data_IF_270887491252
#
_entry.id   IF_270887491252
#
_cell.length_a   1.000
_cell.length_b   1.000
_cell.length_c   1.000
_cell.angle_alpha   90.00
_cell.angle_beta   90.00
_cell.angle_gamma   90.00
#
_symmetry.space_group_name_H-M   'P 1'
#
loop_
_entity.id
_entity.type
_entity.pdbx_description
1 polymer ?
#
# COMPACT_ATOMS: atom_id res chain seq x y z
N UNK A 1 17.24 2.28 28.06
CA UNK A 1 16.72 1.37 26.75
C UNK A 1 14.73 0.75 26.98
N UNK A 2 14.71 0.23 27.47
CA UNK A 2 13.42 -0.46 27.44
C UNK A 2 12.24 1.01 27.65
N UNK A 3 12.19 1.92 28.68
CA UNK A 3 11.34 2.36 28.23
C UNK A 3 10.76 3.50 27.59
N UNK A 4 11.98 3.53 26.43
CA UNK A 4 11.90 4.39 25.38
C UNK A 4 11.03 3.77 24.11
N UNK A 5 11.33 2.43 23.85
CA UNK A 5 10.27 1.72 23.63
C UNK A 5 8.54 1.30 23.86
N UNK A 6 9.01 1.14 24.92
CA UNK A 6 7.00 1.17 25.43
C UNK A 6 6.73 2.57 25.16
N UNK A 7 7.33 3.93 25.11
CA UNK A 7 6.74 5.14 25.14
C UNK A 7 6.54 5.65 23.25
N UNK A 8 7.30 4.69 22.71
CA UNK A 8 7.12 4.42 20.56
C UNK A 8 6.08 3.75 20.57
N UNK A 9 5.76 2.84 21.35
CA UNK A 9 4.58 1.98 20.91
C UNK A 9 3.55 2.33 21.55
N UNK A 10 3.43 2.95 22.79
CA UNK A 10 1.83 4.15 23.05
C UNK A 10 1.68 4.94 22.19
N UNK A 11 2.55 6.07 21.73
CA UNK A 11 2.83 7.41 20.99
C UNK A 11 2.25 6.88 19.45
N UNK A 12 2.69 5.42 19.05
CA UNK A 12 1.93 4.87 17.64
C UNK A 12 0.80 4.27 17.59
N UNK A 13 0.31 4.48 18.43
CA UNK A 13 -1.65 4.11 18.52
C UNK A 13 -2.13 4.72 18.52
N UNK A 14 -2.26 6.26 18.74
CA UNK A 14 -2.82 7.30 19.10
C UNK A 14 -4.03 7.20 17.83
N UNK A 15 -4.10 6.18 17.27
CA UNK A 15 -5.26 6.45 15.99
C UNK A 15 -6.98 6.26 16.57
N UNK A 16 -6.85 5.42 18.12
CA UNK A 16 -7.84 6.14 18.45
C UNK A 16 -8.14 6.99 19.99
N UNK A 17 -9.29 7.84 19.42
CA UNK A 17 -10.06 9.24 20.85
C UNK A 17 -9.31 8.46 22.26
N UNK A 18 -9.80 7.18 22.48
CA UNK A 18 -9.84 6.29 23.63
C UNK A 18 -8.31 6.40 24.35
N UNK A 19 -7.60 6.24 23.13
CA UNK A 19 -5.74 5.87 23.73
C UNK A 19 -5.29 7.03 24.29
N UNK A 20 -5.35 8.47 23.45
CA UNK A 20 -5.26 10.13 23.98
C UNK A 20 -5.63 9.98 25.13
N UNK A 21 -6.80 9.93 25.76
CA UNK A 21 -7.09 9.93 26.39
C UNK A 21 -6.89 9.28 28.13
N UNK A 22 -6.66 8.12 27.83
CA UNK A 22 -5.50 7.23 28.76
C UNK A 22 -4.00 7.67 28.91
N UNK A 23 -3.92 7.86 27.47
CA UNK A 23 -2.40 8.41 27.91
C UNK A 23 -1.98 9.73 28.70
N UNK A 24 -3.61 10.84 27.93
CA UNK A 24 -4.34 11.98 29.19
C UNK A 24 -3.47 12.18 30.31
N UNK A 25 -4.66 10.71 30.79
CA UNK A 25 -4.81 10.57 32.31
C UNK A 25 -3.57 10.64 33.49
N UNK A 26 -2.82 9.36 32.32
CA UNK A 26 -1.38 8.95 32.84
C UNK A 26 -0.79 9.76 33.59
N UNK A 27 -0.28 10.57 32.14
CA UNK A 27 0.59 12.00 32.26
C UNK A 27 0.09 12.78 33.57
N UNK A 28 -1.05 12.98 33.85
CA UNK A 28 -1.61 13.91 34.73
C UNK A 28 -1.17 13.41 36.20
N UNK A 29 -1.75 11.78 35.76
CA UNK A 29 -1.18 11.69 37.66
C UNK A 29 0.12 11.35 38.04
N UNK A 30 0.92 11.02 37.08
CA UNK A 30 2.49 11.20 37.17
C UNK A 30 3.24 12.54 37.60
N UNK A 31 2.28 13.85 36.74
CA UNK A 31 2.88 14.75 37.02
C UNK A 31 2.34 15.64 38.68
N UNK A 32 1.35 15.22 38.82
CA UNK A 32 0.79 15.42 40.34
C UNK A 32 1.58 14.45 41.39
N UNK A 33 1.78 13.36 41.15
CA UNK A 33 2.42 12.80 41.94
C UNK A 33 4.13 12.99 42.18
N UNK A 34 4.59 13.86 40.89
CA UNK A 34 6.17 14.00 41.10
C UNK A 34 5.91 15.83 41.83
N UNK A 35 4.77 16.26 41.53
CA UNK A 35 4.74 17.72 42.32
C UNK A 35 4.69 17.44 43.85
N UNK A 36 3.75 16.51 44.63
CA UNK A 36 3.80 16.41 45.61
C UNK A 36 4.67 15.40 46.32
N UNK A 37 5.69 14.68 45.53
CA UNK A 37 6.59 14.65 46.01
C UNK A 37 8.38 15.48 46.18
N UNK A 38 7.93 16.82 45.45
CA UNK A 38 8.88 17.38 45.44
C UNK A 38 8.16 19.26 46.84
N UNK A 39 7.03 18.94 46.90
CA UNK A 39 6.42 19.77 47.95
C UNK A 39 7.32 18.71 49.48
N UNK A 40 6.76 17.31 49.37
CA UNK A 40 7.06 16.99 50.41
C UNK A 40 8.45 16.78 50.60
N UNK A 41 9.60 16.84 49.72
CA UNK A 41 10.71 17.25 50.14
C UNK A 41 11.31 18.22 50.46
N UNK A 42 10.56 19.39 49.59
CA UNK A 42 11.37 21.00 50.35
C UNK A 42 10.73 21.67 51.11
N UNK A 43 9.18 21.07 52.01
CA UNK A 43 8.76 21.75 52.97
C UNK A 43 9.71 21.66 53.92
N UNK A 44 10.41 20.75 55.00
CA UNK A 44 11.03 20.17 56.03
C UNK A 44 11.98 21.30 56.17
N UNK A 45 12.86 21.43 55.00
CA UNK A 45 14.36 22.15 55.09
C UNK A 45 13.23 23.85 55.46
N UNK A 46 12.57 24.34 54.67
CA UNK A 46 11.98 25.48 54.72
C UNK A 46 11.17 25.68 56.35
N UNK A 47 10.90 24.68 56.78
CA UNK A 47 10.12 24.61 58.27
C UNK A 47 11.48 24.82 59.37
N UNK A 48 12.74 24.37 58.88
CA UNK A 48 13.24 24.18 60.12
C UNK A 48 14.10 25.61 59.71
N UNK A 49 14.18 26.14 58.84
CA UNK A 49 14.78 27.80 58.57
C UNK A 49 13.62 28.86 59.00
N UNK A 50 12.54 28.19 59.75
CA UNK A 50 11.33 29.18 60.21
C UNK A 50 10.53 30.65 58.84
N UNK A 51 10.90 29.95 57.72
CA UNK A 51 10.21 30.80 56.84
C UNK A 51 8.76 30.77 56.30
N UNK A 52 8.48 29.51 57.01
CA UNK A 52 6.86 29.27 56.85
C UNK A 52 6.01 30.13 57.53
N UNK A 53 4.72 30.88 56.75
CA UNK A 53 4.09 31.85 57.16
C UNK A 53 3.09 30.71 58.27
N UNK A 54 2.29 29.70 58.29
CA UNK A 54 1.89 29.01 59.20
C UNK A 54 2.25 27.58 59.14
N UNK A 55 1.34 26.70 60.40
CA UNK A 55 1.94 25.26 60.44
C UNK A 55 2.54 24.27 59.21
N UNK A 56 3.47 23.58 59.30
CA UNK A 56 3.64 22.22 58.55
C UNK A 56 2.27 22.00 57.86
N UNK A 57 1.21 21.33 58.89
CA UNK A 57 -0.03 20.78 58.33
C UNK A 57 -0.43 21.07 57.29
N UNK A 58 -1.06 22.74 57.66
CA UNK A 58 -1.69 23.46 56.91
C UNK A 58 -0.70 24.04 55.32
N UNK A 59 0.40 23.80 55.58
CA UNK A 59 1.55 24.12 54.19
C UNK A 59 0.81 23.46 53.11
N UNK A 60 1.70 22.02 54.09
CA UNK A 60 1.03 20.65 53.12
C UNK A 60 0.18 20.77 52.29
N UNK A 61 -1.15 20.56 53.33
CA UNK A 61 -2.65 20.81 52.92
C UNK A 61 -3.18 21.77 51.72
N UNK A 62 -2.73 22.50 51.98
CA UNK A 62 -3.14 23.74 50.76
C UNK A 62 -1.98 23.27 49.48
N UNK A 63 -0.70 23.37 49.51
CA UNK A 63 0.00 22.64 48.48
C UNK A 63 -0.29 21.69 48.00
N UNK A 64 -0.95 20.58 48.71
CA UNK A 64 -1.44 19.45 47.45
C UNK A 64 -2.69 19.62 46.71
N UNK A 65 -3.78 20.17 47.37
CA UNK A 65 -4.82 20.73 46.42
C UNK A 65 -4.96 21.58 45.65
N UNK A 66 -3.77 22.67 45.80
CA UNK A 66 -3.25 23.72 44.91
C UNK A 66 -2.57 22.98 43.70
N UNK A 67 -1.63 21.69 44.37
CA UNK A 67 -0.90 20.90 42.86
C UNK A 67 -1.79 19.93 42.14
N UNK A 68 -3.01 19.70 42.80
CA UNK A 68 -4.03 19.10 42.22
C UNK A 68 -4.80 20.13 41.24
N UNK A 69 -4.81 20.99 41.12
CA UNK A 69 -5.80 22.34 40.41
C UNK A 69 -4.98 22.13 39.70
N UNK A 70 -3.80 22.92 39.60
CA UNK A 70 -2.52 23.97 38.76
C UNK A 70 -2.45 22.48 37.96
N UNK A 71 -1.60 21.34 38.66
CA UNK A 71 -0.88 20.13 37.20
C UNK A 71 -2.08 19.56 36.59
N UNK A 72 -3.24 19.28 37.36
CA UNK A 72 -4.76 18.71 36.39
C UNK A 72 -5.12 19.58 35.26
N UNK A 73 -4.82 21.21 35.71
CA UNK A 73 -5.40 21.79 34.61
C UNK A 73 -4.18 22.23 33.19
N UNK A 74 -2.88 22.22 33.62
CA UNK A 74 -2.30 22.48 33.11
C UNK A 74 -1.99 21.32 31.95
N UNK A 75 -1.84 20.03 32.81
CA UNK A 75 -1.45 18.70 31.69
C UNK A 75 -3.12 18.51 30.97
N UNK A 76 -4.49 18.85 31.44
CA UNK A 76 -5.43 18.45 30.46
C UNK A 76 -5.02 19.35 29.42
N UNK A 77 -4.73 20.99 29.58
CA UNK A 77 -4.41 22.10 28.46
C UNK A 77 -4.04 21.63 27.69
N UNK A 78 -2.86 20.60 27.67
CA UNK A 78 -1.27 20.71 27.21
C UNK A 78 -2.00 19.31 25.85
N UNK A 79 -2.72 18.19 27.27
CA UNK A 79 -3.37 16.56 26.55
C UNK A 79 -4.03 17.35 25.51
N UNK A 80 -5.21 18.36 25.27
CA UNK A 80 -5.57 19.00 24.33
C UNK A 80 -5.02 19.07 23.06
N UNK A 81 -3.93 19.83 23.35
CA UNK A 81 -3.72 20.63 22.30
C UNK A 81 -2.33 19.46 21.79
N UNK A 82 -1.55 18.79 22.22
CA UNK A 82 -1.21 17.58 21.70
C UNK A 82 -2.18 16.86 21.07
N UNK A 83 -3.45 16.28 20.75
CA UNK A 83 -4.02 15.65 20.94
C UNK A 83 -4.79 16.48 19.45
N UNK A 84 -5.85 17.38 19.83
CA UNK A 84 -4.99 18.32 18.11
C UNK A 84 -4.12 18.28 17.17
N UNK A 85 -3.43 18.38 18.05
CA UNK A 85 -2.27 18.78 17.00
C UNK A 85 -1.93 17.43 15.97
N UNK A 86 -1.63 15.88 16.80
CA UNK A 86 -1.61 15.23 16.39
C UNK A 86 -2.79 14.29 15.54
N UNK A 87 -4.24 14.83 15.86
CA UNK A 87 -5.36 14.65 14.93
C UNK A 87 -4.97 15.57 13.52
N UNK A 88 -4.66 16.50 13.37
CA UNK A 88 -4.52 17.51 12.33
C UNK A 88 -3.35 17.00 11.43
N UNK A 89 -1.71 16.77 12.22
CA UNK A 89 -0.88 15.89 11.11
C UNK A 89 -1.71 14.71 10.58
N UNK A 90 -2.19 14.14 11.27
CA UNK A 90 -2.96 12.52 10.95
C UNK A 90 -3.89 12.68 9.92
N UNK A 91 -4.70 13.62 9.67
CA UNK A 91 -5.57 14.52 8.67
C UNK A 91 -4.86 14.83 7.41
N UNK A 92 -4.26 15.57 7.98
CA UNK A 92 -3.23 16.13 6.68
C UNK A 92 -2.29 15.14 6.04
N UNK A 93 -1.70 14.36 6.88
CA UNK A 93 -0.84 12.87 6.28
C UNK A 93 -1.70 12.16 4.79
N UNK A 94 -2.82 12.11 5.72
CA UNK A 94 -4.07 11.45 4.68
C UNK A 94 -4.50 11.97 3.71
N UNK A 95 -4.36 13.19 3.76
CA UNK A 95 -5.40 14.05 2.59
C UNK A 95 -4.01 14.40 1.50
N UNK A 96 -2.83 14.32 2.17
CA UNK A 96 -1.70 14.52 1.03
C UNK A 96 -1.31 12.89 0.83
N UNK A 97 -1.30 12.21 1.31
CA UNK A 97 -1.53 10.49 0.62
C UNK A 97 -3.04 10.60 -0.46
N UNK A 98 -3.88 10.99 -0.25
CA UNK A 98 -5.38 10.94 -1.10
C UNK A 98 -4.60 11.80 -1.95
N UNK A 99 -4.19 12.87 -2.41
CA UNK A 99 -4.30 14.00 -3.19
C UNK A 99 -2.72 13.63 -3.94
N UNK A 100 -1.76 12.94 -3.24
CA UNK A 100 -0.57 12.27 -4.15
C UNK A 100 -1.08 11.23 -5.24
N UNK A 101 -0.83 11.51 -6.22
CA UNK A 101 -0.52 11.11 -7.58
C UNK A 101 0.21 9.56 -7.77
N UNK A 102 1.75 9.97 -6.64
CA UNK A 102 3.11 8.74 -6.68
C UNK A 102 2.60 8.20 -5.68
N UNK A 103 3.24 6.81 -6.32
CA UNK A 103 3.62 5.28 -5.10
C UNK A 103 5.17 5.76 -4.81
N UNK A 104 5.27 6.61 -3.22
CA UNK A 104 6.52 7.02 -2.72
C UNK A 104 7.59 5.71 -2.90
N UNK A 105 7.50 4.61 -2.64
CA UNK A 105 8.36 3.22 -3.39
C UNK A 105 8.77 3.35 -4.68
N UNK A 106 7.94 3.00 -5.35
CA UNK A 106 8.28 3.06 -6.91
C UNK A 106 8.66 3.98 -7.72
N UNK A 107 8.15 5.49 -7.25
CA UNK A 107 8.14 6.86 -8.04
C UNK A 107 7.23 7.08 -9.54
N UNK A 108 6.43 5.48 -9.55
CA UNK A 108 5.60 5.26 -10.68
C UNK A 108 4.16 6.44 -10.23
N UNK A 109 3.48 6.22 -10.62
CA UNK A 109 1.68 6.51 -10.61
C UNK A 109 1.19 5.35 -9.64
N UNK A 110 0.11 5.80 -8.37
CA UNK A 110 -0.22 5.00 -7.84
C UNK A 110 -1.93 4.44 -8.31
N UNK A 111 -2.38 3.43 -7.58
CA UNK A 111 -3.45 2.58 -8.17
C UNK A 111 -4.38 3.87 -8.73
N UNK A 112 -4.88 4.86 -7.43
CA UNK A 112 -5.64 5.83 -7.73
C UNK A 112 -5.67 6.87 -8.95
N UNK A 113 -4.41 6.82 -9.13
CA UNK A 113 -4.02 8.00 -10.62
C UNK A 113 -4.15 7.06 -11.55
N UNK A 114 -3.89 5.66 -11.70
CA UNK A 114 -3.92 4.61 -12.66
C UNK A 114 -5.55 4.58 -13.07
N UNK A 115 -6.07 4.27 -12.26
CA UNK A 115 -7.53 4.45 -12.69
C UNK A 115 -8.38 5.78 -13.06
N UNK A 116 -7.76 6.49 -12.41
CA UNK A 116 -8.08 7.99 -13.30
C UNK A 116 -7.98 7.79 -14.45
N UNK A 117 -6.20 7.63 -15.07
CA UNK A 117 -6.24 7.44 -16.26
C UNK A 117 -6.64 6.41 -17.41
N UNK A 118 -7.06 5.26 -16.58
CA UNK A 118 -7.89 4.34 -17.81
C UNK A 118 -9.11 4.53 -17.91
N UNK A 119 -9.72 5.19 -16.98
CA UNK A 119 -11.21 6.22 -17.50
C UNK A 119 -11.10 7.12 -18.39
N UNK A 120 -9.86 7.81 -18.43
CA UNK A 120 -9.60 9.13 -19.29
C UNK A 120 -9.54 8.46 -20.93
N UNK A 121 -8.60 7.43 -21.14
CA UNK A 121 -8.02 7.04 -22.48
C UNK A 121 -9.36 6.47 -23.11
N UNK A 122 -8.90 6.71 -24.07
CA UNK A 122 -9.43 6.68 -25.51
C UNK A 122 -9.24 5.26 -25.76
N UNK A 123 -10.48 4.71 -26.55
CA UNK A 123 -10.48 2.86 -26.72
C UNK A 123 -8.94 3.15 -27.96
N UNK A 124 -8.77 1.78 -28.80
CA UNK A 124 -7.34 1.40 -29.03
C UNK A 124 -5.57 2.13 -28.31
N UNK A 125 -6.01 1.32 -26.96
CA UNK A 125 -5.17 0.90 -26.49
C UNK A 125 -4.99 -0.72 -25.60
N UNK A 126 -3.90 -1.47 -25.05
CA UNK A 126 -4.13 -2.46 -24.38
C UNK A 126 -3.93 -1.89 -22.58
N UNK A 127 -4.70 -2.41 -21.71
CA UNK A 127 -4.32 -2.68 -20.38
C UNK A 127 -3.25 -3.88 -19.82
N UNK A 128 -1.83 -3.70 -19.13
CA UNK A 128 -0.88 -4.86 -18.93
C UNK A 128 -1.29 -4.97 -17.35
N UNK A 129 -1.54 -5.93 -16.95
CA UNK A 129 -1.36 -5.93 -15.19
C UNK A 129 -0.02 -7.00 -15.12
N UNK A 130 1.01 -6.72 -14.34
CA UNK A 130 2.13 -7.44 -14.19
C UNK A 130 2.21 -7.79 -12.74
N UNK A 131 2.61 -8.80 -12.10
CA UNK A 131 3.10 -9.31 -11.19
C UNK A 131 4.26 -9.67 -10.80
N UNK A 132 5.18 -9.71 -10.00
CA UNK A 132 6.39 -10.02 -9.66
C UNK A 132 6.00 -11.60 -9.11
N UNK A 133 7.07 -12.58 -9.85
CA UNK A 133 6.81 -14.04 -9.41
C UNK A 133 7.50 -14.66 -7.95
N UNK A 134 6.38 -14.75 -7.28
CA UNK A 134 7.19 -15.28 -5.89
C UNK A 134 7.77 -14.39 -5.34
N UNK A 135 7.21 -13.18 -5.12
CA UNK A 135 7.71 -12.03 -4.30
C UNK A 135 7.56 -12.14 -2.91
N UNK A 136 6.50 -13.08 -1.75
CA UNK A 136 6.56 -13.15 -1.04
C UNK A 136 7.86 -13.87 -0.54
N UNK A 137 7.65 -14.84 -1.17
CA UNK A 137 9.38 -16.05 -1.11
C UNK A 137 10.59 -15.09 -1.17
N UNK A 138 10.38 -13.80 -1.71
CA UNK A 138 11.59 -13.31 -1.91
C UNK A 138 12.09 -12.33 -0.31
N UNK A 139 10.48 -11.76 -0.13
CA UNK A 139 10.87 -10.97 1.18
C UNK A 139 10.95 -12.19 2.64
N UNK A 140 10.31 -13.39 2.37
CA UNK A 140 10.62 -14.10 3.30
C UNK A 140 12.29 -14.73 3.65
N UNK A 141 13.31 -14.57 2.18
CA UNK A 141 14.25 -15.50 2.25
C UNK A 141 15.35 -14.42 2.34
N UNK A 142 14.82 -13.15 1.94
CA UNK A 142 15.87 -11.86 2.13
C UNK A 142 15.82 -10.68 2.66
N UNK A 143 14.44 -10.55 3.07
CA UNK A 143 14.10 -9.23 3.76
C UNK A 143 13.12 -8.72 2.99
N UNK A 144 12.18 -7.71 3.76
CA UNK A 144 11.34 -6.42 3.11
C UNK A 144 12.22 -5.46 2.60
N UNK A 145 13.87 -5.12 3.13
CA UNK A 145 14.38 -4.15 2.13
C UNK A 145 14.63 -4.48 1.10
N UNK A 146 15.60 -6.00 0.74
CA UNK A 146 15.45 -6.72 -0.25
C UNK A 146 14.19 -6.72 -1.91
N UNK A 147 12.92 -6.91 -1.00
CA UNK A 147 12.14 -6.87 -1.88
C UNK A 147 11.54 -5.52 -2.01
N UNK A 148 11.71 -4.20 -1.62
CA UNK A 148 11.87 -3.12 -1.84
C UNK A 148 12.71 -2.48 -3.22
N UNK A 149 13.45 -2.99 -2.78
CA UNK A 149 14.95 -3.18 -3.89
C UNK A 149 14.18 -3.78 -4.96
N UNK A 150 13.63 -5.20 -5.17
CA UNK A 150 13.55 -5.25 -6.29
C UNK A 150 11.82 -4.88 -6.75
N UNK A 151 11.14 -3.94 -5.98
CA UNK A 151 10.42 -3.05 -6.60
C UNK A 151 10.64 -1.90 -7.33
N UNK A 152 11.52 -1.26 -6.67
CA UNK A 152 12.44 -0.53 -7.26
C UNK A 152 12.96 -0.80 -8.17
N UNK A 153 13.17 -1.41 -8.60
CA UNK A 153 14.25 -2.07 -10.16
C UNK A 153 13.18 -2.28 -10.72
N UNK A 154 11.56 -3.77 -10.67
CA UNK A 154 10.81 -3.24 -11.97
C UNK A 154 10.26 -2.07 -12.17
N UNK A 155 10.15 -1.17 -11.42
CA UNK A 155 9.73 0.18 -11.64
C UNK A 155 10.38 0.87 -12.42
N UNK A 156 11.97 1.42 -12.60
CA UNK A 156 12.47 1.44 -13.42
C UNK A 156 12.55 1.19 -14.35
N UNK A 157 12.63 -0.60 -14.89
CA UNK A 157 12.39 -0.79 -15.96
C UNK A 157 11.04 -0.42 -16.76
N UNK A 158 10.17 -0.52 -15.51
CA UNK A 158 8.68 -0.34 -16.98
C UNK A 158 8.67 1.00 -17.40
N UNK A 159 8.97 2.05 -16.42
CA UNK A 159 9.24 3.03 -16.84
C UNK A 159 10.29 3.65 -17.78
N UNK A 160 11.18 3.34 -17.69
CA UNK A 160 12.40 2.97 -19.09
C UNK A 160 11.59 2.49 -20.53
N UNK A 161 11.26 1.28 -20.11
CA UNK A 161 10.52 0.44 -21.32
C UNK A 161 9.10 1.12 -21.94
N UNK A 162 8.48 1.49 -21.32
CA UNK A 162 7.34 2.28 -21.56
C UNK A 162 7.26 3.87 -21.53
N UNK A 163 8.44 4.33 -22.00
CA UNK A 163 8.48 6.01 -21.80
C UNK A 163 7.37 6.75 -23.40
N UNK A 164 7.01 7.91 -23.12
CA UNK A 164 5.86 8.78 -23.82
C UNK A 164 4.60 8.30 -23.25
N UNK A 165 3.69 8.05 -24.22
CA UNK A 165 2.27 8.13 -23.98
C UNK A 165 1.68 6.93 -23.14
N UNK A 166 2.38 5.84 -22.30
CA UNK A 166 1.91 4.73 -22.03
C UNK A 166 1.81 5.16 -20.75
N UNK A 167 1.05 5.16 -20.30
CA UNK A 167 0.52 4.92 -18.47
C UNK A 167 1.39 4.12 -17.53
N UNK A 168 1.88 4.37 -16.46
CA UNK A 168 2.54 3.25 -15.72
C UNK A 168 2.48 3.75 -14.41
N UNK A 169 2.00 2.55 -13.66
CA UNK A 169 1.84 2.46 -12.16
C UNK A 169 1.99 1.51 -11.46
N UNK A 170 2.05 1.48 -9.94
CA UNK A 170 2.03 0.04 -8.87
C UNK A 170 0.55 0.53 -8.29
N UNK A 171 0.02 -0.57 -8.90
CA UNK A 171 -1.42 -1.10 -8.20
C UNK A 171 -1.16 -1.34 -6.57
N UNK A 172 -0.40 -2.74 -6.40
CA UNK A 172 -0.37 -2.88 -5.01
C UNK A 172 1.08 -3.42 -4.47
N UNK A 173 1.27 -4.32 -3.72
CA UNK A 173 2.33 -4.78 -3.48
C UNK A 173 3.35 -4.88 -3.97
N UNK A 174 3.30 -5.76 -4.99
CA UNK A 174 4.01 -6.49 -6.09
C UNK A 174 3.60 -6.98 -7.24
N UNK A 175 2.42 -5.93 -7.74
CA UNK A 175 1.37 -5.50 -8.91
C UNK A 175 1.80 -4.01 -9.35
N UNK A 176 1.59 -4.07 -10.97
CA UNK A 176 2.09 -2.95 -11.39
C UNK A 176 0.87 -2.54 -12.80
N UNK A 177 0.49 -1.70 -13.18
CA UNK A 177 -0.33 -1.53 -14.45
C UNK A 177 0.47 -0.86 -15.47
N UNK A 178 0.23 -0.90 -16.33
CA UNK A 178 0.57 -0.26 -17.94
C UNK A 178 -0.65 0.06 -18.55
N UNK A 179 -0.83 0.98 -19.25
CA UNK A 179 -1.80 1.16 -20.57
C UNK A 179 -0.58 1.81 -21.55
N UNK A 180 -0.83 0.69 -22.38
CA UNK A 180 -0.35 1.12 -23.95
C UNK A 180 -1.09 2.12 -25.17
N UNK A 181 -0.77 2.62 -25.50
CA UNK A 181 -1.38 3.44 -26.58
C UNK A 181 -0.96 3.51 -27.67
N UNK A 182 -1.61 3.09 -29.11
CA UNK A 182 -0.69 3.24 -30.44
C UNK A 182 0.27 2.21 -30.74
N UNK A 183 0.36 2.05 -31.55
CA UNK A 183 0.81 0.58 -32.62
C UNK A 183 -0.29 -0.59 -32.57
N UNK A 184 -0.07 -1.56 -33.45
CA UNK A 184 -0.64 -2.70 -33.20
C UNK A 184 -0.83 -3.29 -32.22
N UNK A 185 -1.79 -4.39 -32.36
CA UNK A 185 -1.68 -5.56 -31.07
C UNK A 185 -0.32 -6.00 -31.00
N UNK A 186 0.17 -6.56 -32.13
CA UNK A 186 1.39 -7.81 -31.93
C UNK A 186 2.47 -7.22 -31.55
N UNK A 187 2.85 -5.47 -32.20
CA UNK A 187 3.79 -3.73 -31.54
C UNK A 187 3.38 -4.34 -29.85
N UNK A 188 2.38 -4.19 -29.23
CA UNK A 188 2.48 -3.99 -28.38
C UNK A 188 2.48 -4.97 -27.57
N UNK A 189 2.21 -6.77 -27.83
CA UNK A 189 2.63 -7.55 -27.21
C UNK A 189 4.24 -7.76 -27.05
N UNK A 190 4.87 -7.84 -28.57
CA UNK A 190 6.50 -7.81 -28.57
C UNK A 190 6.87 -6.82 -27.61
N UNK A 191 6.57 -5.75 -27.45
CA UNK A 191 7.39 -4.45 -26.28
C UNK A 191 7.16 -5.42 -24.58
N UNK A 192 5.90 -5.74 -23.98
CA UNK A 192 5.60 -6.37 -23.09
C UNK A 192 6.57 -7.82 -22.84
N UNK A 193 6.81 -8.77 -23.94
CA UNK A 193 7.38 -10.04 -23.99
C UNK A 193 9.16 -9.38 -23.46
N UNK A 194 9.29 -8.07 -24.46
CA UNK A 194 10.52 -7.81 -24.40
C UNK A 194 10.96 -6.92 -22.82
N UNK A 195 9.97 -6.27 -22.33
CA UNK A 195 10.14 -6.40 -20.60
C UNK A 195 10.33 -7.44 -20.22
N UNK A 196 9.45 -7.83 -19.69
CA UNK A 196 9.32 -9.49 -19.33
C UNK A 196 11.20 -10.10 -19.06
N UNK A 197 11.38 -10.23 -20.75
CA UNK A 197 12.68 -10.78 -21.02
C UNK A 197 13.54 -9.70 -20.22
N UNK A 198 13.45 -8.49 -20.34
CA UNK A 198 14.58 -7.63 -19.90
C UNK A 198 14.65 -7.79 -17.99
N UNK A 199 13.86 -8.09 -17.73
CA UNK A 199 13.60 -8.21 -16.02
C UNK A 199 14.09 -9.88 -15.76
N UNK A 200 13.56 -10.89 -16.42
CA UNK A 200 13.73 -12.21 -16.48
C UNK A 200 15.72 -12.26 -16.25
N UNK A 201 16.42 -11.17 -16.99
CA UNK A 201 17.76 -11.08 -17.43
C UNK A 201 18.59 -10.45 -16.12
N UNK A 202 17.77 -9.10 -15.64
CA UNK A 202 18.41 -8.30 -14.79
C UNK A 202 18.67 -9.25 -12.92
N UNK A 203 20.05 -9.49 -12.82
CA UNK A 203 20.28 -9.57 -11.67
C UNK A 203 20.08 -8.09 -10.69
N UNK A 204 19.02 -8.16 -9.23
CA UNK A 204 19.47 -6.99 -8.63
C UNK A 204 20.22 -6.80 -7.65
N UNK A 205 21.10 -6.23 -7.34
CA UNK A 205 21.81 -5.96 -6.43
C UNK A 205 21.57 -5.12 -5.48
N UNK A 206 21.09 -5.88 -3.85
CA UNK A 206 20.66 -5.36 -2.89
C UNK A 206 21.02 -5.80 -1.43
N UNK A 207 21.53 -4.88 -0.41
CA UNK A 207 22.32 -5.67 1.02
C UNK A 207 23.39 -6.53 0.31
N UNK A 208 23.77 -6.38 -0.43
CA UNK A 208 25.05 -7.87 -0.42
C UNK A 208 24.69 -9.08 -1.58
N UNK A 209 22.97 -8.89 -1.64
CA UNK A 209 22.69 -10.00 -2.44
C UNK A 209 22.35 -10.19 -3.67
N UNK A 210 22.41 -10.66 -4.67
CA UNK A 210 21.89 -11.04 -6.06
C UNK A 210 20.57 -11.69 -6.24
N UNK A 211 19.86 -10.78 -6.46
CA UNK A 211 17.56 -11.29 -6.50
C UNK A 211 17.70 -11.47 -8.01
N UNK A 212 17.65 -13.06 -8.93
CA UNK A 212 17.08 -12.89 -9.83
C UNK A 212 15.60 -13.41 -9.81
N UNK A 213 14.75 -12.19 -10.80
CA UNK A 213 13.43 -12.03 -10.52
C UNK A 213 12.65 -12.98 -11.97
N UNK A 214 11.38 -13.14 -12.14
CA UNK A 214 10.52 -13.21 -12.96
C UNK A 214 9.06 -12.43 -12.58
N UNK A 215 8.47 -11.98 -13.79
CA UNK A 215 7.25 -11.42 -14.16
C UNK A 215 6.20 -12.33 -14.87
N UNK A 216 5.37 -12.65 -14.52
CA UNK A 216 4.08 -12.83 -15.09
C UNK A 216 2.84 -11.66 -15.57
N UNK A 217 2.41 -11.53 -16.87
CA UNK A 217 2.30 -10.48 -17.24
C UNK A 217 0.17 -11.02 -17.86
N UNK A 218 -0.89 -9.80 -17.37
CA UNK A 218 -2.09 -10.64 -18.22
C UNK A 218 -2.48 -9.46 -19.19
N UNK A 219 -2.73 -9.54 -20.49
CA UNK A 219 -3.71 -8.31 -21.58
C UNK A 219 -4.62 -8.27 -21.62
N UNK A 220 -4.91 -7.09 -21.56
CA UNK A 220 -6.83 -7.34 -22.23
C UNK A 220 -6.29 -6.06 -23.20
N UNK A 221 -7.55 -5.85 -24.28
CA UNK A 221 -7.32 -4.58 -25.48
C UNK A 221 -8.84 -3.63 -25.06
N UNK A 222 -8.70 -2.40 -25.05
CA UNK A 222 -9.32 -1.44 -24.51
C UNK A 222 -10.54 -1.18 -26.22
N UNK A 223 -11.09 -2.00 -26.44
CA UNK A 223 -11.63 -1.93 -27.70
C UNK A 223 -13.17 -0.97 -27.59
N UNK A 224 -13.71 -0.30 -28.68
CA UNK A 224 -14.65 0.38 -28.57
C UNK A 224 -16.21 -0.30 -27.96
N UNK A 225 -16.64 -0.15 -27.09
CA UNK A 225 -18.06 -0.71 -26.67
C UNK A 225 -17.93 -1.26 -25.75
N UNK A 226 -16.84 -2.09 -25.28
CA UNK A 226 -16.06 -2.48 -23.86
C UNK A 226 -15.96 -1.44 -22.19
N UNK A 227 -16.46 -1.90 -21.52
CA UNK A 227 -16.49 -0.85 -20.08
C UNK A 227 -15.04 -1.59 -19.50
N UNK A 228 -14.24 -0.31 -19.44
CA UNK A 228 -13.04 -0.12 -18.46
C UNK A 228 -12.94 -1.71 -17.57
N UNK A 229 -14.07 -1.58 -16.70
CA UNK A 229 -14.17 -2.59 -15.64
C UNK A 229 -14.12 -4.28 -16.25
N UNK A 230 -14.80 -4.54 -17.68
CA UNK A 230 -14.78 -5.54 -17.92
C UNK A 230 -12.99 -5.64 -18.42
N UNK A 231 -12.80 -4.99 -19.13
CA UNK A 231 -11.40 -5.10 -19.59
C UNK A 231 -10.31 -5.32 -18.27
N UNK A 232 -10.44 -4.36 -17.28
CA UNK A 232 -9.64 -5.01 -16.03
C UNK A 232 -9.55 -6.20 -15.49
N UNK A 233 -10.99 -6.54 -15.58
CA UNK A 233 -10.99 -8.10 -15.67
C UNK A 233 -10.94 -8.69 -16.20
N UNK A 234 -10.87 -8.60 -17.49
CA UNK A 234 -10.33 -9.72 -18.77
C UNK A 234 -8.74 -9.60 -18.42
N UNK A 235 -7.87 -8.43 -18.02
CA UNK A 235 -6.59 -8.59 -17.67
C UNK A 235 -6.13 -9.43 -16.67
N UNK A 236 -6.71 -9.43 -15.35
CA UNK A 236 -6.54 -10.16 -14.09
C UNK A 236 -6.62 -11.36 -14.67
N UNK A 237 -7.51 -12.09 -15.34
CA UNK A 237 -7.71 -13.31 -15.40
C UNK A 237 -6.94 -13.97 -16.26
N UNK A 238 -6.31 -13.09 -17.52
CA UNK A 238 -5.27 -13.36 -18.22
C UNK A 238 -4.09 -13.53 -17.28
N UNK A 239 -4.02 -12.53 -16.23
CA UNK A 239 -2.61 -13.12 -15.48
C UNK A 239 -3.00 -13.93 -14.75
N UNK A 240 -4.04 -14.16 -13.87
CA UNK A 240 -3.98 -15.36 -13.17
C UNK A 240 -3.57 -16.70 -13.83
N UNK A 241 -4.22 -16.60 -15.23
CA UNK A 241 -4.09 -17.70 -16.27
C UNK A 241 -2.26 -17.83 -16.30
N UNK A 242 -1.54 -16.49 -16.58
CA UNK A 242 -0.33 -16.59 -17.00
C UNK A 242 0.49 -17.15 -15.44
N UNK A 243 0.28 -17.06 -13.82
CA UNK A 243 0.89 -17.79 -13.07
C UNK A 243 0.39 -19.22 -12.70
N UNK A 244 -0.64 -19.28 -13.47
CA UNK A 244 -1.19 -21.02 -13.01
C UNK A 244 -0.80 -21.75 -14.13
N UNK A 245 -0.13 -21.41 -15.54
CA UNK A 245 0.39 -22.09 -17.00
C UNK A 245 1.96 -22.26 -16.18
N UNK A 246 2.35 -22.03 -15.20
CA UNK A 246 3.81 -21.94 -14.78
C UNK A 246 4.78 -20.41 -14.78
N UNK A 247 4.27 -19.52 -14.49
CA UNK A 247 4.74 -18.08 -14.39
C UNK A 247 5.48 -17.87 -15.55
N UNK A 248 6.47 -16.56 -15.09
CA UNK A 248 7.24 -16.00 -16.02
C UNK A 248 6.81 -16.10 -17.31
N UNK A 249 5.72 -15.94 -17.59
CA UNK A 249 5.61 -15.32 -19.14
C UNK A 249 3.66 -14.51 -19.60
N UNK A 250 3.98 -13.93 -20.84
CA UNK A 250 2.68 -12.87 -21.15
C UNK A 250 1.69 -13.58 -21.52
N UNK A 251 0.12 -13.65 -21.29
CA UNK A 251 -1.20 -14.11 -21.62
C UNK A 251 -2.18 -13.03 -21.87
N UNK A 252 -2.44 -13.21 -23.41
CA UNK A 252 -3.50 -12.18 -23.67
C UNK A 252 -4.95 -12.38 -23.21
N UNK A 253 -5.62 -11.54 -23.31
CA UNK A 253 -7.15 -12.20 -23.00
C UNK A 253 -7.67 -12.92 -23.92
N UNK A 254 -7.39 -12.72 -24.95
CA UNK A 254 -7.80 -13.92 -26.33
C UNK A 254 -7.66 -15.46 -25.98
N UNK A 255 -6.18 -15.30 -25.79
CA UNK A 255 -5.34 -16.86 -24.84
C UNK A 255 -6.17 -17.52 -24.30
N UNK A 256 -6.48 -16.46 -23.19
CA UNK A 256 -7.61 -17.21 -21.94
C UNK A 256 -8.28 -17.45 -22.14
N UNK A 257 -9.35 -17.10 -23.07
CA UNK A 257 -10.95 -17.68 -23.81
C UNK A 257 -10.61 -19.01 -24.10
N UNK A 258 -9.88 -19.08 -24.94
CA UNK A 258 -9.55 -20.88 -25.42
C UNK A 258 -9.15 -21.67 -24.29
N UNK A 259 -8.17 -21.22 -23.56
CA UNK A 259 -7.56 -22.59 -22.32
C UNK A 259 -9.27 -22.35 -21.22
N UNK A 260 -9.85 -21.43 -20.82
CA UNK A 260 -10.83 -21.74 -19.86
C UNK A 260 -12.19 -22.74 -20.43
N UNK A 261 -12.39 -22.41 -21.83
CA UNK A 261 -12.94 -23.74 -22.80
C UNK A 261 -12.52 -25.01 -22.55
N UNK A 262 -11.20 -25.35 -22.28
CA UNK A 262 -10.05 -26.95 -22.79
C UNK A 262 -10.45 -27.29 -21.12
N UNK A 263 -10.33 -26.12 -20.02
CA UNK A 263 -10.18 -26.90 -18.31
C UNK A 263 -11.79 -27.25 -18.07
N UNK A 264 -12.66 -26.34 -18.76
CA UNK A 264 -14.09 -27.22 -18.14
C UNK A 264 -14.65 -28.27 -18.74
N UNK A 265 -13.53 -29.23 -20.16
CA UNK A 265 -13.79 -30.36 -20.86
C UNK A 265 -13.09 -31.40 -20.14
N UNK A 266 -11.97 -31.06 -18.94
CA UNK A 266 -11.39 -31.77 -18.74
C UNK A 266 -11.64 -32.28 -16.86
N UNK A 267 -12.51 -31.39 -16.67
CA UNK A 267 -13.07 -31.80 -15.12
C UNK A 267 -14.67 -32.27 -15.37
N UNK A 268 -15.37 -32.20 -16.19
CA UNK A 268 -16.32 -33.21 -16.68
C UNK A 268 -16.46 -34.17 -17.61
N UNK A 269 -16.34 -35.42 -16.79
CA UNK A 269 -15.79 -36.95 -17.45
C UNK A 269 -17.00 -37.17 -18.57
N UNK A 270 -16.99 -36.74 -19.35
CA UNK A 270 -17.85 -37.39 -20.03
C UNK A 270 -17.26 -37.29 -22.06
N UNK A 271 -16.59 -38.38 -21.99
CA UNK A 271 -16.07 -38.21 -23.74
C UNK A 271 -16.48 -38.39 -24.80
N UNK A 272 -16.55 -37.39 -25.55
CA UNK A 272 -17.40 -37.13 -26.83
C UNK A 272 -16.15 -36.34 -27.89
N UNK A 273 -15.77 -37.69 -28.94
CA UNK A 273 -15.14 -37.64 -29.82
C UNK A 273 -15.90 -36.73 -30.47
N UNK A 274 -15.42 -35.68 -31.72
CA UNK A 274 -16.14 -34.87 -32.83
C UNK A 274 -16.30 -33.82 -33.04
N UNK A 275 -15.66 -33.46 -34.31
CA UNK A 275 -15.38 -32.23 -35.16
C UNK A 275 -14.97 -30.71 -34.49
N UNK A 276 -13.65 -30.67 -35.24
CA UNK A 276 -13.54 -29.18 -35.66
C UNK A 276 -14.45 -28.53 -36.81
N UNK A 277 -15.16 -27.35 -36.43
CA UNK A 277 -16.12 -26.52 -36.97
C UNK A 277 -14.99 -25.56 -37.89
N UNK A 278 -15.10 -26.01 -39.40
CA UNK A 278 -14.53 -25.26 -40.91
C UNK A 278 -15.40 -23.93 -40.19
N UNK A 279 -14.58 -22.86 -40.42
CA UNK A 279 -15.35 -21.96 -40.65
C UNK A 279 -14.79 -20.84 -42.21
N UNK A 280 -15.97 -21.05 -42.79
CA UNK A 280 -16.92 -20.87 -44.09
C UNK A 280 -17.85 -19.80 -43.72
N UNK A 281 -17.76 -18.54 -44.36
CA UNK A 281 -18.66 -17.37 -44.11
C UNK A 281 -20.02 -17.53 -44.73
N UNK A 282 -21.43 -17.44 -44.11
CA UNK A 282 -22.54 -16.65 -45.30
C UNK A 282 -23.04 -15.83 -44.17
N UNK A 283 -23.44 -14.78 -44.92
CA UNK A 283 -24.64 -13.59 -44.30
C UNK A 283 -26.10 -13.97 -43.98
N UNK A 284 -26.86 -13.45 -43.85
CA UNK A 284 -28.64 -12.90 -43.87
C UNK A 284 -28.71 -14.37 -42.72
N UNK A 285 -30.44 -13.95 -42.31
CA UNK A 285 -31.03 -12.67 -42.08
C UNK A 285 -32.10 -12.79 -41.44
N UNK A 286 -32.81 -11.98 -40.58
CA UNK A 286 -33.95 -12.30 -39.58
C UNK A 286 -33.91 -12.95 -38.44
N UNK A 287 -34.98 -12.81 -37.09
CA UNK A 287 -35.67 -11.82 -37.23
C UNK A 287 -36.68 -11.92 -36.33
N UNK A 288 -36.83 -11.97 -35.03
CA UNK A 288 -37.90 -11.52 -34.34
C UNK A 288 -37.04 -11.31 -32.81
#
# INVERSE_FOLDING_TARGET
MRSWIFLQAELGNFHHRGTIFSFALKMSFAAVILSILLILAVMPPLAFLDVLPFTLALTISYSIVLSWLLSGIVCGILSLIVGHAMHQLTVSRAEFEKLSRIDMLSGLLNRRAFAEALDSIDDDASLVIFDVDRFKAINDRFGHACGDAVIIAVSAILASAFDGSSVVARLGGEEFGVIVSGGDVEERLQKIEAVKTQIARRSIAADGCDISITISAGIADLLPGRSKEAVYASADKALYLAKALGRNRVVHERNALDHTWHHHLTEGGLGVQGAVPDYDGTQRAYGI
#
